data_IF_131607700092
#
_entry.id   IF_131607700092
#
_cell.length_a   1.000
_cell.length_b   1.000
_cell.length_c   1.000
_cell.angle_alpha   90.00
_cell.angle_beta   90.00
_cell.angle_gamma   90.00
#
_symmetry.space_group_name_H-M   'P 1'
#
loop_
_entity.id
_entity.type
_entity.pdbx_description
1 polymer ?
#
# COMPACT_ATOMS: atom_id res chain seq x y z
N UNK A 1 -21.68 -9.42 -2.51
CA UNK A 1 -21.41 -10.07 -1.48
C UNK A 1 -22.50 -10.48 -1.06
N UNK A 2 -23.19 -11.03 -1.54
CA UNK A 2 -24.86 -11.10 -1.47
C UNK A 2 -25.32 -11.80 -0.33
N UNK A 3 -26.08 -11.41 1.07
CA UNK A 3 -27.17 -12.53 2.08
C UNK A 3 -25.94 -12.19 2.81
N UNK A 4 -24.85 -11.75 3.46
CA UNK A 4 -24.33 -11.61 4.51
C UNK A 4 -25.06 -11.67 5.77
N UNK A 5 -25.78 -10.11 6.01
CA UNK A 5 -27.14 -9.59 6.73
C UNK A 5 -27.98 -10.62 6.57
N UNK A 6 -28.32 -11.40 5.68
CA UNK A 6 -30.05 -12.27 5.67
C UNK A 6 -29.01 -14.11 6.36
N UNK A 7 -28.19 -14.73 6.29
CA UNK A 7 -27.41 -15.16 6.87
C UNK A 7 -27.43 -14.88 8.35
N UNK A 8 -27.10 -13.89 8.88
CA UNK A 8 -26.47 -13.80 10.27
C UNK A 8 -27.91 -13.39 10.84
N UNK A 9 -29.48 -12.72 10.10
CA UNK A 9 -30.85 -12.64 9.86
C UNK A 9 -31.31 -14.14 10.45
N UNK A 10 -31.07 -15.07 9.89
CA UNK A 10 -31.26 -16.63 9.49
C UNK A 10 -30.48 -16.88 11.59
N UNK A 11 -29.17 -16.92 11.20
CA UNK A 11 -28.59 -17.33 12.94
C UNK A 11 -29.36 -16.66 13.68
N UNK A 12 -30.29 -15.66 13.63
CA UNK A 12 -30.55 -14.84 14.75
C UNK A 12 -31.79 -15.66 15.05
N UNK A 13 -32.77 -15.90 14.04
CA UNK A 13 -33.67 -16.54 14.02
C UNK A 13 -33.83 -17.90 14.52
N UNK A 14 -32.46 -19.16 14.08
CA UNK A 14 -32.40 -19.87 14.55
C UNK A 14 -32.10 -19.79 16.27
N UNK A 15 -31.37 -18.85 16.88
CA UNK A 15 -31.12 -18.63 18.37
C UNK A 15 -32.30 -18.69 18.94
N UNK A 16 -33.42 -17.47 18.24
CA UNK A 16 -34.65 -17.31 19.30
C UNK A 16 -35.48 -19.18 19.26
N UNK A 17 -35.45 -19.30 17.80
CA UNK A 17 -36.04 -20.79 17.67
C UNK A 17 -35.61 -22.04 19.04
N UNK A 18 -34.33 -21.70 19.00
CA UNK A 18 -33.61 -23.07 19.73
C UNK A 18 -33.72 -22.55 21.98
N UNK A 19 -34.32 -21.52 21.95
CA UNK A 19 -34.80 -20.42 22.94
C UNK A 19 -33.22 -20.21 23.74
N UNK A 20 -32.11 -19.86 22.71
CA UNK A 20 -31.33 -19.09 23.43
C UNK A 20 -31.64 -17.67 23.47
N UNK A 21 -31.31 -17.28 25.07
CA UNK A 21 -31.44 -16.06 25.70
C UNK A 21 -30.29 -15.44 26.27
N UNK A 22 -30.73 -14.44 26.92
CA UNK A 22 -29.85 -13.47 27.87
C UNK A 22 -29.76 -14.01 29.54
N UNK A 23 -30.45 -15.43 29.76
CA UNK A 23 -30.38 -15.45 31.12
C UNK A 23 -29.28 -16.76 31.46
N UNK A 24 -28.71 -17.27 30.22
CA UNK A 24 -27.32 -18.01 30.47
C UNK A 24 -26.28 -17.05 29.95
N UNK A 25 -24.96 -17.64 30.60
CA UNK A 25 -23.53 -16.59 30.29
C UNK A 25 -23.34 -17.27 28.66
N UNK A 26 -23.75 -18.35 28.23
CA UNK A 26 -23.78 -19.60 26.75
C UNK A 26 -24.34 -18.57 25.60
N UNK A 27 -25.43 -18.00 26.12
CA UNK A 27 -26.33 -17.41 25.34
C UNK A 27 -26.27 -15.98 25.45
N UNK A 28 -25.63 -15.10 26.28
CA UNK A 28 -25.21 -13.93 26.46
C UNK A 28 -23.85 -13.96 25.30
N UNK A 29 -23.11 -14.90 25.45
CA UNK A 29 -22.02 -14.57 24.41
C UNK A 29 -22.28 -15.51 22.95
N UNK A 30 -23.56 -15.92 22.70
CA UNK A 30 -23.85 -16.27 21.35
C UNK A 30 -24.70 -14.86 20.69
N UNK A 31 -25.46 -14.25 21.58
CA UNK A 31 -26.23 -12.87 21.21
C UNK A 31 -25.04 -11.81 20.20
N UNK A 32 -24.11 -11.83 21.48
CA UNK A 32 -23.29 -10.83 21.58
C UNK A 32 -21.74 -11.23 19.76
N UNK A 33 -22.42 -12.52 19.63
CA UNK A 33 -21.35 -12.71 18.24
C UNK A 33 -22.08 -13.00 17.17
N UNK A 34 -23.65 -12.68 17.54
CA UNK A 34 -24.31 -12.58 16.14
C UNK A 34 -24.66 -11.27 16.21
N UNK A 35 -24.46 -9.85 17.49
CA UNK A 35 -23.97 -8.80 16.95
C UNK A 35 -22.73 -8.05 16.19
N UNK A 36 -21.70 -8.70 16.45
CA UNK A 36 -20.82 -7.99 16.08
C UNK A 36 -20.62 -8.98 14.63
N UNK A 37 -21.63 -10.21 14.30
CA UNK A 37 -21.61 -10.37 12.73
C UNK A 37 -22.39 -9.86 12.12
N UNK A 38 -23.18 -8.87 12.36
CA UNK A 38 -24.35 -8.22 11.77
C UNK A 38 -23.73 -6.52 11.56
N UNK A 39 -22.43 -6.43 12.62
CA UNK A 39 -21.92 -4.96 12.27
C UNK A 39 -20.51 -5.47 11.16
N UNK A 40 -20.06 -6.95 11.06
CA UNK A 40 -19.13 -7.01 10.30
C UNK A 40 -20.12 -7.08 8.81
N UNK A 41 -21.27 -7.23 8.52
CA UNK A 41 -22.36 -7.85 7.62
C UNK A 41 -22.41 -6.22 6.85
N UNK A 42 -22.63 -5.54 7.84
CA UNK A 42 -22.85 -3.84 7.51
C UNK A 42 -21.70 -3.28 6.33
N UNK A 43 -20.26 -3.35 7.65
CA UNK A 43 -19.28 -2.84 7.49
C UNK A 43 -18.81 -3.28 5.38
N UNK A 44 -18.97 -4.87 5.82
CA UNK A 44 -18.68 -5.70 4.17
C UNK A 44 -19.30 -4.99 3.38
N UNK A 45 -21.18 -4.36 3.10
CA UNK A 45 -21.58 -3.68 2.62
C UNK A 45 -21.23 -2.41 1.84
N UNK A 46 -21.11 -1.31 3.01
CA UNK A 46 -20.23 -0.31 2.89
C UNK A 46 -19.34 -0.14 2.05
N UNK A 47 -18.35 -1.01 2.13
CA UNK A 47 -16.71 -1.51 1.59
C UNK A 47 -17.43 -1.89 0.71
N UNK A 48 -18.35 -2.80 0.13
CA UNK A 48 -18.28 -3.41 -1.42
C UNK A 48 -19.21 -2.25 -2.16
N UNK A 49 -19.68 -0.85 -1.68
CA UNK A 49 -20.20 -0.22 -2.05
C UNK A 49 -19.03 1.15 -2.58
N UNK A 50 -18.28 1.31 -1.72
CA UNK A 50 -16.94 2.15 -1.62
C UNK A 50 -16.52 1.98 -3.01
N UNK A 51 -16.13 0.15 -3.18
CA UNK A 51 -15.30 -0.29 -4.02
C UNK A 51 -15.77 -0.40 -5.10
N UNK A 52 -17.43 0.20 -5.47
CA UNK A 52 -17.42 0.12 -7.01
C UNK A 52 -17.78 1.51 -7.63
N UNK A 53 -17.75 1.78 -6.69
CA UNK A 53 -17.72 4.02 -6.82
C UNK A 53 -16.25 3.84 -7.11
N UNK A 54 -14.92 3.65 -6.30
CA UNK A 54 -13.75 3.77 -6.72
C UNK A 54 -13.23 2.80 -8.14
N UNK A 55 -13.96 1.76 -8.48
CA UNK A 55 -13.48 1.24 -9.63
C UNK A 55 -13.95 1.52 -10.82
N UNK A 56 -15.35 2.53 -10.77
CA UNK A 56 -15.79 3.49 -11.72
C UNK A 56 -14.71 4.81 -11.75
N UNK A 57 -14.39 5.25 -10.60
CA UNK A 57 -13.46 6.69 -11.06
C UNK A 57 -12.12 6.16 -11.67
N UNK A 58 -11.40 4.92 -11.29
CA UNK A 58 -10.58 4.33 -12.31
C UNK A 58 -10.68 4.33 -13.61
N UNK A 59 -11.60 3.41 -13.89
CA UNK A 59 -12.56 3.76 -14.96
C UNK A 59 -12.49 4.93 -15.67
N UNK A 60 -12.86 6.17 -15.02
CA UNK A 60 -12.78 7.16 -15.54
C UNK A 60 -11.43 7.85 -16.32
N UNK A 61 -10.14 7.62 -15.03
CA UNK A 61 -9.06 8.15 -15.19
C UNK A 61 -8.20 7.42 -16.57
N UNK A 62 -8.85 5.93 -16.94
CA UNK A 62 -8.15 4.97 -17.91
C UNK A 62 -8.76 5.75 -19.19
N UNK A 63 -9.93 5.92 -19.33
CA UNK A 63 -10.67 6.59 -20.38
C UNK A 63 -9.82 8.67 -20.68
N UNK A 64 -9.72 9.25 -19.54
CA UNK A 64 -8.78 9.89 -19.63
C UNK A 64 -7.62 10.15 -20.21
N UNK A 65 -6.94 8.90 -20.08
CA UNK A 65 -5.36 8.59 -20.24
C UNK A 65 -5.23 8.40 -21.67
N UNK A 66 -6.23 7.66 -22.40
CA UNK A 66 -6.36 7.09 -23.57
C UNK A 66 -6.71 8.44 -24.14
N UNK A 67 -7.57 9.46 -23.98
CA UNK A 67 -7.54 10.49 -24.93
C UNK A 67 -5.92 11.43 -25.00
N UNK A 68 -5.47 11.17 -23.99
CA UNK A 68 -4.08 12.10 -23.81
C UNK A 68 -3.35 11.23 -24.43
N UNK A 69 -2.91 9.80 -24.34
CA UNK A 69 -1.71 9.16 -25.32
C UNK A 69 -2.13 9.26 -26.47
N UNK A 70 -3.65 9.25 -26.86
CA UNK A 70 -3.78 9.05 -28.57
C UNK A 70 -3.54 10.89 -29.01
N UNK A 71 -3.76 11.74 -28.13
CA UNK A 71 -3.56 12.77 -29.03
C UNK A 71 -1.86 13.52 -28.91
N UNK A 72 -1.21 12.64 -27.57
CA UNK A 72 0.52 12.98 -27.83
C UNK A 72 1.22 12.04 -28.94
N UNK A 73 0.68 10.52 -29.10
CA UNK A 73 1.18 9.50 -29.52
C UNK A 73 0.77 9.01 -30.97
N UNK A 74 -0.71 9.36 -30.96
CA UNK A 74 -1.89 8.43 -32.00
C UNK A 74 -1.76 9.19 -33.14
N UNK A 75 -0.60 9.89 -33.71
CA UNK A 75 -0.36 10.65 -35.14
C UNK A 75 0.79 9.68 -35.35
N UNK A 76 1.73 9.18 -35.02
CA UNK A 76 2.72 8.47 -34.91
C UNK A 76 2.02 6.65 -35.29
N UNK A 77 1.61 7.18 -36.95
CA UNK A 77 1.35 5.96 -38.20
C UNK A 77 2.75 5.37 -38.00
N UNK A 78 2.33 4.09 -37.91
CA UNK A 78 3.25 2.52 -38.07
C UNK A 78 3.92 2.43 -39.14
N UNK A 79 5.12 3.61 -39.60
CA UNK A 79 6.25 2.85 -40.73
C UNK A 79 7.42 3.32 -40.43
N UNK A 80 7.77 2.45 -39.04
CA UNK A 80 9.24 2.21 -39.16
C UNK A 80 9.28 0.59 -39.87
N UNK A 81 9.32 1.41 -41.28
CA UNK A 81 10.04 0.21 -42.54
C UNK A 81 11.47 -0.27 -41.79
N UNK A 82 11.89 -1.15 -41.27
CA UNK A 82 12.99 -1.65 -41.00
C UNK A 82 13.60 -2.55 -42.10
N UNK A 83 13.90 -1.47 -43.26
CA UNK A 83 14.90 -1.59 -44.26
C UNK A 83 16.30 -1.86 -43.26
N UNK A 84 16.65 -3.38 -43.51
CA UNK A 84 17.86 -4.04 -43.06
C UNK A 84 18.86 -3.41 -44.47
N UNK A 85 19.52 -2.50 -43.63
CA UNK A 85 20.65 -1.91 -44.48
C UNK A 85 21.70 -2.03 -43.23
N UNK A 86 22.34 -3.60 -43.38
CA UNK A 86 23.91 -3.86 -42.96
C UNK A 86 24.70 -2.77 -43.62
N UNK A 87 25.25 -2.64 -42.39
CA UNK A 87 26.77 -1.72 -42.55
C UNK A 87 26.62 -0.21 -42.74
N UNK A 88 27.29 0.62 -41.64
CA UNK A 88 28.41 1.89 -41.84
C UNK A 88 28.67 1.54 -40.24
N UNK A 89 29.76 0.83 -39.89
CA UNK A 89 30.41 1.58 -38.85
C UNK A 89 30.49 3.40 -38.17
N UNK A 90 29.35 3.00 -37.10
CA UNK A 90 29.75 4.60 -36.61
C UNK A 90 30.47 4.12 -34.98
N UNK A 91 32.04 4.40 -36.02
CA UNK A 91 32.52 4.86 -34.52
C UNK A 91 32.46 6.26 -33.45
N UNK A 92 31.93 5.28 -32.41
CA UNK A 92 31.41 6.60 -31.19
C UNK A 92 33.08 7.24 -31.24
N UNK A 93 33.40 8.22 -31.17
CA UNK A 93 34.14 9.15 -30.36
C UNK A 93 34.06 9.70 -29.26
N UNK A 94 34.08 8.90 -28.28
CA UNK A 94 34.65 9.32 -27.27
C UNK A 94 35.17 10.53 -26.33
N UNK A 95 34.51 11.66 -26.59
CA UNK A 95 34.96 12.55 -26.05
C UNK A 95 34.92 12.58 -24.56
N UNK A 96 36.35 12.02 -24.32
CA UNK A 96 36.42 11.81 -22.98
C UNK A 96 37.10 13.48 -22.22
N UNK A 97 35.90 14.00 -21.90
CA UNK A 97 36.18 15.41 -21.21
C UNK A 97 35.10 16.28 -20.68
N UNK A 98 34.00 15.29 -19.77
CA UNK A 98 33.25 17.10 -19.32
C UNK A 98 32.84 15.99 -18.13
N UNK A 99 34.13 16.41 -16.98
CA UNK A 99 33.86 16.17 -15.47
C UNK A 99 32.33 17.28 -15.27
N UNK A 100 31.16 17.07 -15.52
CA UNK A 100 30.08 17.72 -14.61
C UNK A 100 30.48 16.52 -13.11
N UNK A 101 31.13 17.15 -11.85
CA UNK A 101 30.79 17.36 -10.59
C UNK A 101 29.86 18.33 -10.54
N UNK A 102 28.44 17.02 -10.50
CA UNK A 102 27.13 17.16 -10.03
C UNK A 102 27.65 16.37 -8.89
N UNK A 103 27.49 16.74 -7.14
CA UNK A 103 27.19 16.67 -6.18
C UNK A 103 26.01 16.56 -5.84
N UNK A 104 25.30 15.69 -6.48
CA UNK A 104 24.12 14.91 -5.90
C UNK A 104 24.20 14.82 -4.54
N UNK A 105 23.87 15.36 -3.94
CA UNK A 105 23.71 14.93 -1.99
C UNK A 105 22.78 14.08 -2.25
N UNK A 106 23.43 13.22 -2.46
CA UNK A 106 22.70 11.63 -2.14
C UNK A 106 22.06 11.07 -0.49
N UNK A 107 20.63 11.86 0.23
CA UNK A 107 20.63 11.47 1.28
C UNK A 107 20.54 10.13 1.42
N UNK A 108 21.39 9.89 2.48
CA UNK A 108 21.49 8.35 2.81
C UNK A 108 20.32 8.25 3.77
N UNK A 109 19.60 6.63 3.17
CA UNK A 109 18.14 6.50 3.96
C UNK A 109 18.42 5.09 4.32
N UNK A 110 18.31 4.96 5.85
CA UNK A 110 18.52 4.06 6.48
C UNK A 110 17.12 3.18 6.80
N UNK A 111 16.61 1.91 7.09
CA UNK A 111 15.37 1.29 7.66
C UNK A 111 15.76 0.61 8.97
N UNK A 112 14.72 1.01 9.76
CA UNK A 112 14.62 0.92 11.21
C UNK A 112 13.42 0.71 11.65
N UNK A 113 13.30 -0.64 12.84
CA UNK A 113 11.92 -1.20 13.31
C UNK A 113 12.04 -0.14 14.45
N UNK A 114 10.54 0.16 14.28
CA UNK A 114 9.85 0.90 15.79
C UNK A 114 9.85 0.17 17.05
N UNK A 115 10.84 0.21 18.27
CA UNK A 115 10.55 -0.58 19.18
C UNK A 115 9.22 -0.57 20.18
N UNK A 116 7.87 0.32 19.40
CA UNK A 116 6.94 0.42 19.85
C UNK A 116 5.76 -0.44 19.40
N UNK A 117 5.96 -0.47 18.03
CA UNK A 117 5.01 -1.44 16.89
C UNK A 117 5.40 -2.39 16.18
N UNK A 118 7.01 -2.16 15.98
CA UNK A 118 7.36 -3.09 14.96
C UNK A 118 7.72 -2.91 13.86
N UNK A 119 7.19 -1.85 13.27
CA UNK A 119 6.56 -1.36 12.15
C UNK A 119 8.32 -0.85 11.43
N UNK A 120 8.86 -1.08 10.14
CA UNK A 120 9.15 -0.58 9.96
C UNK A 120 9.37 0.75 9.24
N UNK A 121 10.46 1.60 9.13
CA UNK A 121 10.49 2.85 8.80
C UNK A 121 11.69 3.14 8.66
N UNK A 122 11.77 4.32 7.43
CA UNK A 122 12.88 4.83 6.82
C UNK A 122 13.04 6.43 7.79
N UNK A 123 14.29 6.30 7.92
CA UNK A 123 14.95 7.52 8.71
C UNK A 123 16.67 7.47 7.65
N UNK A 124 16.49 9.18 7.41
CA UNK A 124 17.64 9.86 7.09
C UNK A 124 19.48 9.13 7.80
N UNK A 125 19.85 8.22 7.54
CA UNK A 125 21.20 8.25 8.24
C UNK A 125 21.77 9.31 8.97
N UNK A 126 21.98 10.76 8.64
CA UNK A 126 22.79 11.67 9.80
C UNK A 126 21.15 12.22 10.73
N UNK A 127 20.50 11.79 11.10
CA UNK A 127 19.60 11.92 12.02
C UNK A 127 19.71 10.69 13.01
N UNK A 128 20.75 9.85 12.52
CA UNK A 128 20.93 8.26 13.49
C UNK A 128 22.10 9.11 14.25
N UNK A 129 23.25 9.69 13.95
CA UNK A 129 24.36 10.06 14.56
C UNK A 129 24.04 11.27 15.40
N UNK A 130 22.76 11.59 15.60
CA UNK A 130 22.49 12.20 16.89
C UNK A 130 21.81 11.57 17.65
N UNK A 131 22.73 11.03 18.87
CA UNK A 131 21.76 9.73 19.66
C UNK A 131 20.90 10.36 20.81
N UNK A 132 21.10 11.57 20.73
CA UNK A 132 19.59 12.76 21.61
C UNK A 132 18.63 12.87 20.67
N UNK A 133 18.60 12.89 19.37
CA UNK A 133 17.35 13.03 18.15
C UNK A 133 16.12 12.45 18.76
N UNK A 134 14.91 12.84 18.71
CA UNK A 134 13.87 12.73 19.04
C UNK A 134 12.87 12.38 17.65
N UNK A 135 12.48 11.14 16.99
CA UNK A 135 11.86 10.39 16.22
C UNK A 135 10.33 10.62 16.17
N UNK A 136 9.37 10.40 15.77
CA UNK A 136 7.96 10.11 15.72
C UNK A 136 7.27 9.44 15.07
N UNK A 137 7.46 7.97 15.17
CA UNK A 137 6.79 6.82 14.49
C UNK A 137 5.81 7.33 14.10
N UNK A 138 5.56 6.97 12.54
CA UNK A 138 4.14 7.66 11.73
C UNK A 138 3.03 5.97 11.80
N UNK A 139 3.38 5.25 12.40
CA UNK A 139 2.13 4.29 12.41
C UNK A 139 1.42 3.92 14.30
N UNK A 140 2.32 4.68 15.07
CA UNK A 140 1.71 4.82 16.56
C UNK A 140 1.91 5.69 17.20
N UNK A 141 2.63 6.97 16.73
CA UNK A 141 2.72 8.02 17.22
C UNK A 141 4.05 8.51 18.10
N UNK A 142 4.30 7.09 18.83
CA UNK A 142 5.07 7.91 19.43
C UNK A 142 6.33 8.10 19.21
N UNK A 143 6.62 8.92 20.47
CA UNK A 143 8.20 9.43 19.95
C UNK A 143 9.36 8.28 20.67
N UNK A 144 10.14 8.13 19.89
CA UNK A 144 11.09 7.35 20.11
C UNK A 144 12.95 8.15 19.87
N UNK A 145 13.86 7.26 20.80
CA UNK A 145 14.70 7.87 20.68
C UNK A 145 16.33 7.61 19.93
N UNK A 146 16.48 8.44 19.10
CA UNK A 146 17.29 7.23 17.85
C UNK A 146 18.66 5.80 18.50
N UNK A 147 18.99 6.12 19.91
CA UNK A 147 19.43 5.31 20.50
C UNK A 147 18.44 4.05 20.89
N UNK A 148 17.41 3.73 20.80
CA UNK A 148 16.43 2.82 20.86
C UNK A 148 15.69 2.40 19.95
N UNK A 149 16.46 2.40 18.70
CA UNK A 149 16.30 2.14 17.37
C UNK A 149 17.36 0.61 16.58
N UNK A 150 16.65 -0.12 16.19
CA UNK A 150 17.17 -0.94 15.72
C UNK A 150 17.09 -0.89 13.94
N UNK A 151 18.54 -0.67 13.79
CA UNK A 151 18.85 -0.53 12.35
C UNK A 151 18.57 -2.05 11.35
N UNK A 152 17.58 -2.26 10.63
CA UNK A 152 17.75 -3.71 9.21
C UNK A 152 18.24 -3.32 8.43
N UNK A 153 20.24 -3.82 8.43
CA UNK A 153 20.44 -4.22 7.29
C UNK A 153 19.72 -5.54 6.87
N UNK A 154 20.07 -5.08 5.40
CA UNK A 154 19.04 -6.56 4.42
C UNK A 154 20.37 -7.53 4.32
N UNK A 155 21.79 -7.43 4.71
CA UNK A 155 22.65 -8.05 4.64
C UNK A 155 22.31 -9.50 5.61
N UNK A 156 21.52 -9.80 6.25
CA UNK A 156 21.17 -11.15 6.77
C UNK A 156 20.46 -12.15 5.86
N UNK A 157 21.24 -12.62 4.60
CA UNK A 157 21.19 -14.10 3.80
C UNK A 157 21.87 -15.30 4.61
N UNK A 158 20.92 -15.46 5.39
CA UNK A 158 21.26 -17.02 6.11
C UNK A 158 20.53 -18.29 5.30
#
# INVERSE_FOLDING_TARGET
>A
MEYLNERVSYLRGLADGLGIDDSTKEGKLILAILDALEDFADAIEELEASQSELNDYVGELDEDLSEIEDRLYGDEDEDYDYEDEEDEDYEYDYDEDEEEDEDEDYEEYVEVECPNCHMLMSVEEELLEDEDAELVCPHCNATIKVKDLKIVDDDDED
#
